data_IF_758280112943
#
_entry.id   IF_758280112943
#
_cell.length_a   1.000
_cell.length_b   1.000
_cell.length_c   1.000
_cell.angle_alpha   90.00
_cell.angle_beta   90.00
_cell.angle_gamma   90.00
#
_symmetry.space_group_name_H-M   'P 1'
#
loop_
_entity.id
_entity.type
_entity.pdbx_description
1 polymer ?
#
# COMPACT_ATOMS: atom_id res chain seq x y z
N UNK A 1 -24.74 -1.28 51.91
CA UNK A 1 -26.40 -1.91 50.94
C UNK A 1 -26.37 -1.18 50.02
N UNK A 2 -26.06 -1.55 48.74
CA UNK A 2 -26.11 -1.39 47.45
C UNK A 2 -27.25 -1.76 47.18
N UNK A 3 -27.64 -0.24 47.01
CA UNK A 3 -29.49 -0.32 46.74
C UNK A 3 -29.92 -0.67 45.32
N UNK A 4 -30.96 -1.46 45.07
CA UNK A 4 -31.27 -1.83 43.37
C UNK A 4 -30.95 -0.46 42.36
N UNK A 5 -31.22 0.93 43.16
CA UNK A 5 -31.31 1.90 42.23
C UNK A 5 -29.74 2.31 42.16
N UNK A 6 -28.47 1.70 42.55
CA UNK A 6 -27.64 2.05 42.16
C UNK A 6 -26.91 1.18 41.02
N UNK A 7 -27.63 0.00 40.84
CA UNK A 7 -27.47 -0.96 39.56
C UNK A 7 -27.93 -0.56 38.65
N UNK A 8 -28.76 -0.19 38.67
CA UNK A 8 -29.52 0.37 37.11
C UNK A 8 -28.97 1.48 36.55
N UNK A 9 -28.61 2.68 37.36
CA UNK A 9 -28.14 3.57 37.14
C UNK A 9 -26.34 3.28 36.25
N UNK A 10 -25.62 2.38 37.24
CA UNK A 10 -24.62 1.99 36.58
C UNK A 10 -25.08 1.15 34.86
N UNK A 11 -26.19 0.44 34.97
CA UNK A 11 -25.98 -0.34 33.46
C UNK A 11 -26.92 1.04 32.68
N UNK A 12 -27.49 2.02 32.63
CA UNK A 12 -27.78 2.48 32.00
C UNK A 12 -26.64 3.39 31.15
N UNK A 13 -25.89 4.13 32.47
CA UNK A 13 -24.29 4.64 31.61
C UNK A 13 -23.48 3.92 30.57
N UNK A 14 -23.66 2.04 31.26
CA UNK A 14 -22.38 1.41 29.60
C UNK A 14 -23.69 1.14 28.62
N UNK A 15 -24.76 1.18 28.81
CA UNK A 15 -25.47 1.16 27.06
C UNK A 15 -25.22 2.64 26.59
N UNK A 16 -25.09 3.88 27.29
CA UNK A 16 -25.04 5.17 26.51
C UNK A 16 -23.35 5.42 26.08
N UNK A 17 -22.86 4.66 26.89
CA UNK A 17 -21.15 4.67 26.06
C UNK A 17 -21.04 3.59 24.80
N UNK A 18 -21.93 1.99 25.42
CA UNK A 18 -21.73 1.34 23.63
C UNK A 18 -22.30 1.94 22.45
N UNK A 19 -23.81 3.26 22.75
CA UNK A 19 -24.37 3.49 21.37
C UNK A 19 -23.39 4.69 20.78
N UNK A 20 -22.54 5.29 21.14
CA UNK A 20 -21.11 5.96 20.59
C UNK A 20 -20.30 5.20 20.09
N UNK A 21 -20.24 4.01 20.34
CA UNK A 21 -19.76 3.15 19.37
C UNK A 21 -20.09 3.17 17.93
N UNK A 22 -19.93 4.15 17.21
CA UNK A 22 -20.58 4.04 16.08
C UNK A 22 -20.25 2.81 15.15
N UNK A 23 -20.85 1.73 14.93
CA UNK A 23 -20.68 0.72 13.96
C UNK A 23 -19.69 1.77 12.45
N UNK A 24 -18.52 1.62 12.84
CA UNK A 24 -17.71 2.60 11.68
C UNK A 24 -17.94 1.31 10.39
N UNK A 25 -18.35 2.37 9.43
CA UNK A 25 -19.09 1.62 8.29
C UNK A 25 -17.96 1.37 7.06
N UNK A 26 -17.28 0.26 7.36
CA UNK A 26 -16.09 -0.10 6.74
C UNK A 26 -15.72 0.25 5.27
N UNK A 27 -16.94 -0.28 4.87
CA UNK A 27 -17.38 0.28 3.22
C UNK A 27 -17.01 2.03 3.33
N UNK A 28 -16.80 2.86 3.73
CA UNK A 28 -16.33 4.01 3.78
C UNK A 28 -14.95 4.40 3.50
N UNK A 29 -13.71 3.49 4.19
CA UNK A 29 -12.35 3.24 3.67
C UNK A 29 -12.37 2.23 3.02
N UNK A 30 -11.65 2.94 1.58
CA UNK A 30 -10.84 1.71 0.86
C UNK A 30 -9.59 1.37 1.35
N UNK A 31 -9.63 0.38 0.82
CA UNK A 31 -8.24 -0.68 1.38
C UNK A 31 -6.75 0.00 0.97
N UNK A 32 -6.23 0.12 1.64
CA UNK A 32 -5.14 0.69 1.42
C UNK A 32 -3.57 0.10 0.98
N UNK A 33 -3.23 -0.65 0.12
CA UNK A 33 -1.95 -0.87 -0.63
C UNK A 33 -0.37 0.16 -0.45
N UNK A 34 0.43 -0.50 0.28
CA UNK A 34 1.59 0.49 1.08
C UNK A 34 2.93 -0.53 0.48
N UNK A 35 3.75 -0.15 -0.47
CA UNK A 35 4.70 -0.41 -1.52
C UNK A 35 5.90 0.13 -0.99
N UNK A 36 6.62 -0.45 -0.45
CA UNK A 36 8.04 -0.54 -0.17
C UNK A 36 8.89 0.25 -1.16
N UNK A 37 9.98 0.94 -1.04
CA UNK A 37 11.18 0.54 -2.07
C UNK A 37 12.07 -0.02 -1.99
N UNK A 38 13.10 0.30 -2.84
CA UNK A 38 14.31 -0.81 -3.53
C UNK A 38 14.80 -1.14 -2.05
N UNK A 39 14.94 -2.49 -1.93
CA UNK A 39 16.04 -2.98 -1.09
C UNK A 39 15.22 -3.18 0.15
N UNK A 40 14.21 -2.79 0.60
CA UNK A 40 13.39 -2.06 2.11
C UNK A 40 12.06 -3.69 1.72
N UNK A 41 11.06 -3.40 2.94
CA UNK A 41 10.43 -4.13 3.29
C UNK A 41 9.13 -3.81 3.92
N UNK A 42 7.99 -4.21 3.94
CA UNK A 42 7.05 -3.72 4.08
C UNK A 42 7.01 -2.53 6.07
N UNK A 43 7.87 -3.57 6.41
CA UNK A 43 8.58 -2.71 8.17
C UNK A 43 7.98 -1.47 8.40
N UNK A 44 9.05 -0.78 7.03
CA UNK A 44 8.81 1.06 7.14
C UNK A 44 7.16 1.04 7.46
N UNK A 45 6.34 1.07 6.57
CA UNK A 45 5.12 1.60 6.88
C UNK A 45 4.40 0.97 8.01
N UNK A 46 5.19 0.87 9.36
CA UNK A 46 4.60 0.45 10.63
C UNK A 46 4.32 1.20 11.53
N UNK A 47 4.48 2.48 11.20
CA UNK A 47 4.39 3.86 12.08
C UNK A 47 3.38 4.56 11.27
N UNK A 48 2.95 4.69 9.87
CA UNK A 48 2.09 4.39 8.91
C UNK A 48 0.87 4.13 9.00
N UNK A 49 0.44 2.86 9.39
CA UNK A 49 -0.04 1.56 9.68
C UNK A 49 -1.10 2.48 10.88
N UNK A 50 0.03 2.79 12.08
CA UNK A 50 -0.55 3.55 13.29
C UNK A 50 -1.06 4.40 13.23
N UNK A 51 -1.32 5.43 12.62
CA UNK A 51 -1.32 6.65 12.27
C UNK A 51 -2.78 6.63 11.63
N UNK A 52 -3.06 5.87 10.81
CA UNK A 52 -4.34 5.60 10.07
C UNK A 52 -5.25 4.47 10.69
N UNK A 53 -4.76 3.55 11.81
CA UNK A 53 -5.52 2.64 12.72
C UNK A 53 -6.13 3.88 14.34
N UNK A 54 -5.04 4.95 14.44
CA UNK A 54 -5.30 6.20 15.54
C UNK A 54 -6.33 7.10 14.59
N UNK A 55 -6.19 6.90 13.44
CA UNK A 55 -7.35 7.78 13.13
C UNK A 55 -8.90 7.08 12.41
N UNK A 56 -8.87 5.95 12.73
CA UNK A 56 -10.39 5.36 12.85
C UNK A 56 -9.76 4.22 11.93
N UNK A 57 -9.13 4.44 10.81
CA UNK A 57 -9.35 3.29 9.37
C UNK A 57 -8.78 1.46 10.41
N UNK A 58 -9.58 1.05 9.88
CA UNK A 58 -9.60 -0.31 10.07
C UNK A 58 -8.34 -1.25 9.54
N UNK A 59 -7.69 -2.29 10.66
CA UNK A 59 -6.59 -3.19 10.67
C UNK A 59 -6.31 -4.04 9.29
N UNK A 60 -7.98 -4.82 9.00
CA UNK A 60 -8.01 -5.02 7.63
C UNK A 60 -8.14 -4.70 6.49
N UNK A 61 -8.36 -3.85 6.28
CA UNK A 61 -8.32 -2.24 5.84
C UNK A 61 -6.24 -1.97 5.04
N UNK A 62 -5.97 -2.09 5.79
CA UNK A 62 -4.41 -1.62 5.92
C UNK A 62 -2.73 -2.78 5.24
N UNK A 63 -3.13 -3.13 4.44
CA UNK A 63 -1.82 -3.87 3.78
C UNK A 63 -0.41 -3.47 3.07
N UNK A 64 0.27 -3.69 4.21
CA UNK A 64 1.69 -3.47 3.80
C UNK A 64 2.36 -4.93 2.89
N UNK A 65 3.35 -5.02 1.91
CA UNK A 65 2.91 -5.87 0.93
C UNK A 65 4.28 -5.93 1.01
N UNK A 66 5.27 -7.45 0.94
CA UNK A 66 6.70 -7.64 0.82
C UNK A 66 7.17 -8.01 -0.35
N UNK A 67 7.99 -7.21 -1.06
CA UNK A 67 8.32 -7.93 -2.31
C UNK A 67 9.52 -8.94 -2.12
N UNK A 68 9.23 -9.97 -2.47
CA UNK A 68 10.57 -11.20 -2.17
C UNK A 68 11.66 -10.72 -2.33
N UNK A 69 12.40 -9.99 -4.11
CA UNK A 69 13.16 -9.99 -4.24
C UNK A 69 12.98 -8.17 -4.31
N UNK A 70 13.29 -7.31 -3.44
CA UNK A 70 12.97 -5.94 -3.61
C UNK A 70 14.17 -5.09 -4.01
N UNK A 71 15.28 -5.61 -4.45
CA UNK A 71 16.45 -5.02 -5.40
C UNK A 71 16.12 -5.15 -7.21
N UNK A 72 16.12 -3.99 -7.38
CA UNK A 72 16.05 -3.31 -9.08
C UNK A 72 16.87 -4.22 -9.59
N UNK A 73 16.96 -4.66 -10.71
CA UNK A 73 17.88 -5.29 -11.87
C UNK A 73 18.80 -4.24 -11.99
N UNK A 74 20.36 -4.80 -12.54
CA UNK A 74 21.02 -3.89 -12.94
C UNK A 74 20.82 -3.23 -14.52
N UNK A 75 20.03 -3.83 -15.19
CA UNK A 75 19.56 -4.02 -16.49
C UNK A 75 18.25 -5.16 -16.26
N UNK A 76 17.12 -3.87 -16.69
CA UNK A 76 16.01 -4.50 -16.66
C UNK A 76 15.34 -5.85 -17.73
N UNK A 77 16.09 -5.82 -18.59
CA UNK A 77 15.85 -6.74 -19.96
C UNK A 77 16.88 -7.98 -19.86
N UNK A 78 18.11 -7.92 -18.69
CA UNK A 78 18.68 -9.27 -18.44
C UNK A 78 18.43 -10.30 -16.91
N UNK A 79 17.95 -11.50 -16.87
CA UNK A 79 17.65 -11.83 -15.68
C UNK A 79 18.46 -11.94 -14.80
N UNK A 80 18.59 -11.58 -13.43
CA UNK A 80 19.40 -11.09 -12.53
C UNK A 80 19.17 -12.32 -11.32
N UNK A 81 19.40 -13.07 -10.48
CA UNK A 81 19.38 -13.58 -9.30
C UNK A 81 19.21 -12.71 -8.30
N UNK A 82 18.18 -12.96 -7.73
CA UNK A 82 17.87 -12.31 -6.14
C UNK A 82 17.11 -10.79 -6.57
N UNK A 83 17.11 -10.59 -7.79
CA UNK A 83 16.74 -9.05 -8.45
C UNK A 83 15.07 -9.13 -8.56
N UNK A 84 14.00 -8.21 -9.19
CA UNK A 84 13.36 -7.99 -9.99
C UNK A 84 13.20 -7.41 -10.54
N UNK A 85 12.30 -7.45 -12.22
CA UNK A 85 12.51 -6.26 -13.25
C UNK A 85 11.48 -5.54 -13.01
N UNK A 86 11.35 -4.35 -13.62
CA UNK A 86 10.00 -3.47 -13.85
C UNK A 86 8.51 -4.07 -13.86
N UNK A 87 8.61 -5.43 -14.47
CA UNK A 87 7.17 -6.19 -15.10
C UNK A 87 7.05 -6.93 -13.61
N UNK A 88 8.02 -7.81 -13.69
CA UNK A 88 7.68 -8.98 -12.53
C UNK A 88 7.94 -7.59 -10.99
N UNK A 89 7.66 -6.69 -10.69
CA UNK A 89 7.13 -5.90 -9.64
C UNK A 89 6.11 -5.81 -10.01
N UNK A 90 5.60 -4.51 -11.34
CA UNK A 90 4.11 -4.71 -11.70
C UNK A 90 3.03 -6.12 -11.29
N UNK A 91 3.80 -6.83 -11.99
CA UNK A 91 2.82 -8.39 -11.99
C UNK A 91 2.62 -8.91 -10.31
N UNK A 92 3.48 -8.26 -9.67
CA UNK A 92 3.70 -8.77 -8.16
C UNK A 92 2.29 -8.00 -7.59
N UNK A 93 2.54 -6.42 -7.46
CA UNK A 93 1.39 -5.39 -7.30
C UNK A 93 0.23 -6.09 -7.53
N UNK A 94 0.19 -6.20 -8.88
CA UNK A 94 -0.86 -6.31 -9.41
C UNK A 94 -1.62 -7.85 -8.46
N UNK A 95 -0.95 -8.93 -8.37
CA UNK A 95 -1.38 -9.78 -7.92
C UNK A 95 -1.84 -9.55 -6.33
N UNK A 96 -1.31 -8.98 -5.69
CA UNK A 96 -1.31 -8.19 -4.15
C UNK A 96 -2.93 -7.65 -4.32
N UNK A 97 -2.78 -6.10 -5.23
CA UNK A 97 -4.41 -5.92 -5.29
C UNK A 97 -5.17 -6.48 -5.10
N UNK A 98 -4.94 -7.59 -6.43
CA UNK A 98 -6.38 -8.45 -6.83
C UNK A 98 -6.81 -9.49 -5.38
N UNK A 99 -5.89 -9.82 -4.78
CA UNK A 99 -5.74 -10.78 -3.57
C UNK A 99 -6.14 -9.33 -2.20
N UNK A 100 -6.22 -8.44 -2.37
CA UNK A 100 -6.58 -7.21 -1.38
C UNK A 100 -8.15 -7.16 -2.20
N UNK A 101 -8.43 -7.18 -2.71
CA UNK A 101 -9.99 -6.75 -3.48
C UNK A 101 -10.96 -8.02 -3.26
N UNK A 102 -10.37 -9.01 -2.97
CA UNK A 102 -11.29 -10.06 -2.95
C UNK A 102 -11.61 -10.73 -1.88
N UNK A 103 -10.14 -9.85 -0.78
CA UNK A 103 -10.72 -10.39 0.90
C UNK A 103 -11.80 -9.44 1.09
N UNK A 104 -11.45 -8.03 0.52
CA UNK A 104 -12.47 -7.13 1.40
C UNK A 104 -13.88 -6.71 0.17
N UNK A 105 -13.85 -7.72 -0.72
CA UNK A 105 -15.01 -6.93 -1.24
C UNK A 105 -15.10 -5.57 -2.08
N UNK A 106 -13.81 -4.82 -1.99
CA UNK A 106 -13.50 -3.42 -2.69
C UNK A 106 -13.50 -3.78 -3.89
N UNK A 107 -14.40 -2.71 -4.79
CA UNK A 107 -14.15 -2.48 -6.31
C UNK A 107 -12.61 -1.68 -6.23
N UNK A 108 -12.15 -1.04 -5.64
CA UNK A 108 -10.91 -0.19 -5.59
C UNK A 108 -9.91 0.04 -4.67
N UNK A 109 -8.73 0.50 -4.88
CA UNK A 109 -7.59 0.56 -3.35
C UNK A 109 -7.14 1.66 -4.03
N UNK A 110 -6.92 2.22 -2.72
CA UNK A 110 -5.56 3.36 -2.71
C UNK A 110 -4.04 2.90 -2.61
N UNK A 111 -3.47 3.24 -3.54
CA UNK A 111 -2.12 2.52 -3.60
C UNK A 111 -1.16 3.47 -2.76
N UNK A 112 -0.14 3.63 -1.88
CA UNK A 112 0.66 4.40 -1.32
C UNK A 112 2.02 3.54 -1.32
N UNK A 113 2.72 4.20 -2.39
CA UNK A 113 4.13 3.98 -2.16
C UNK A 113 5.46 5.03 -2.00
N UNK A 114 6.73 4.37 -2.09
CA UNK A 114 7.56 5.45 -1.75
C UNK A 114 9.17 4.88 -2.64
N UNK A 115 9.60 5.27 -2.82
CA UNK A 115 10.87 5.32 -3.71
C UNK A 115 10.53 4.30 -5.01
N UNK A 116 11.32 3.39 -4.75
CA UNK A 116 11.37 2.43 -6.29
C UNK A 116 9.56 1.86 -6.41
N UNK A 117 8.69 1.75 -5.10
CA UNK A 117 7.54 1.16 -5.33
C UNK A 117 6.84 1.61 -5.94
N UNK A 118 6.91 3.08 -6.54
CA UNK A 118 5.92 3.94 -6.82
C UNK A 118 6.25 3.55 -8.45
N UNK A 119 7.33 3.60 -9.07
CA UNK A 119 7.36 2.77 -10.25
C UNK A 119 6.70 1.86 -10.29
N UNK A 120 6.11 0.61 -9.58
CA UNK A 120 5.32 -0.64 -9.75
C UNK A 120 3.63 -0.31 -10.08
N UNK A 121 3.50 1.15 -8.89
CA UNK A 121 2.41 2.10 -8.72
C UNK A 121 1.90 2.52 -10.13
N UNK A 122 3.01 3.21 -11.21
CA UNK A 122 3.16 3.98 -12.66
C UNK A 122 2.45 2.77 -13.46
N UNK A 123 3.20 1.46 -13.25
CA UNK A 123 3.40 0.91 -14.11
C UNK A 123 2.11 0.04 -14.50
N UNK A 124 1.70 -0.29 -13.14
CA UNK A 124 0.22 -1.09 -12.65
C UNK A 124 -0.81 -0.19 -13.75
N UNK A 125 -0.91 1.04 -13.14
CA UNK A 125 -1.69 2.18 -13.42
C UNK A 125 -1.97 2.19 -14.75
N UNK A 126 -1.09 2.34 -15.31
CA UNK A 126 -0.65 2.82 -16.78
C UNK A 126 -0.78 1.78 -17.56
N UNK A 127 -0.19 0.56 -17.57
CA UNK A 127 -0.06 -0.88 -18.60
C UNK A 127 -0.85 -1.90 -17.54
N UNK A 128 -0.94 -2.06 -16.29
CA UNK A 128 -1.17 -3.12 -15.95
C UNK A 128 -3.02 -3.71 -15.56
N UNK A 129 -3.22 -2.53 -15.57
CA UNK A 129 -5.09 -2.39 -15.53
C UNK A 129 -5.54 -1.72 -14.55
N UNK A 130 -4.29 -1.29 -13.84
CA UNK A 130 -4.77 -0.34 -12.71
C UNK A 130 -5.76 1.04 -12.83
N UNK A 131 -5.53 1.51 -13.74
CA UNK A 131 -6.43 2.38 -13.68
C UNK A 131 -8.29 2.54 -13.57
N UNK A 132 -8.82 0.81 -13.65
CA UNK A 132 -10.05 0.52 -12.91
C UNK A 132 -9.59 0.36 -11.59
N UNK A 133 -9.19 0.04 -11.36
CA UNK A 133 -8.71 -0.70 -9.39
C UNK A 133 -8.38 0.22 -8.94
N UNK A 134 -7.83 0.92 -9.26
CA UNK A 134 -6.71 2.19 -8.33
C UNK A 134 -7.67 3.49 -8.01
N UNK A 135 -8.31 3.94 -6.66
CA UNK A 135 -8.89 5.41 -6.71
C UNK A 135 -7.68 6.27 -6.92
N UNK A 136 -7.00 5.64 -5.68
CA UNK A 136 -5.62 6.84 -5.65
C UNK A 136 -4.17 6.47 -5.43
N UNK A 137 -3.39 7.38 -5.95
CA UNK A 137 -2.40 6.71 -6.15
C UNK A 137 -1.41 7.80 -5.31
N UNK A 138 -0.73 7.36 -4.37
CA UNK A 138 0.35 8.76 -3.39
C UNK A 138 1.56 8.38 -3.43
N UNK A 139 2.75 8.89 -3.97
CA UNK A 139 3.54 8.61 -5.05
C UNK A 139 4.68 9.55 -3.70
N UNK A 140 5.52 8.90 -2.62
CA UNK A 140 6.68 9.91 -1.76
C UNK A 140 7.87 9.34 -2.19
N UNK A 141 8.79 10.27 -2.07
CA UNK A 141 10.13 10.33 -2.70
C UNK A 141 10.75 9.27 -4.19
N UNK A 142 9.60 8.88 -5.02
CA UNK A 142 9.52 8.43 -5.81
C UNK A 142 10.38 8.94 -7.02
N UNK A 143 11.55 8.08 -7.73
CA UNK A 143 12.49 8.78 -8.98
C UNK A 143 11.94 8.92 -10.15
N UNK A 144 10.79 9.54 -10.34
CA UNK A 144 9.90 9.66 -11.39
C UNK A 144 10.60 9.55 -12.84
N UNK A 145 11.66 10.46 -13.02
CA UNK A 145 12.33 10.49 -14.53
C UNK A 145 14.00 10.00 -13.63
N UNK A 146 13.85 9.04 -13.03
CA UNK A 146 15.03 7.71 -12.89
C UNK A 146 16.00 9.00 -11.72
N UNK A 147 17.23 8.66 -10.83
CA UNK A 147 18.09 8.76 -10.05
C UNK A 147 19.13 9.09 -10.74
N UNK A 148 19.84 9.02 -11.89
CA UNK A 148 20.80 9.78 -12.64
C UNK A 148 20.53 9.73 -14.19
N UNK A 149 20.80 10.90 -15.32
CA UNK A 149 20.94 11.19 -16.38
C UNK A 149 22.23 10.86 -17.17
N UNK A 150 22.99 9.87 -17.27
CA UNK A 150 23.80 9.84 -17.68
C UNK A 150 23.95 9.18 -18.85
N UNK A 151 24.09 9.47 -20.33
CA UNK A 151 23.96 9.30 -21.64
C UNK A 151 25.15 7.69 -21.77
N UNK A 152 24.56 6.54 -21.76
CA UNK A 152 25.37 5.45 -22.03
C UNK A 152 25.44 4.44 -20.77
N UNK A 153 25.46 4.98 -19.64
CA UNK A 153 25.48 4.56 -18.18
C UNK A 153 24.11 4.01 -18.07
N UNK A 154 24.53 2.32 -18.27
CA UNK A 154 23.27 1.23 -17.43
C UNK A 154 21.28 1.82 -17.67
N UNK A 155 22.09 2.38 -18.89
CA UNK A 155 20.33 2.60 -19.65
C UNK A 155 18.82 2.13 -20.05
N UNK A 156 19.73 0.99 -19.09
CA UNK A 156 18.44 -0.69 -19.15
C UNK A 156 17.98 -0.68 -17.63
N UNK A 157 18.38 0.26 -17.11
CA UNK A 157 18.16 0.53 -15.81
C UNK A 157 16.82 0.94 -15.29
N UNK A 158 16.34 0.77 -14.43
CA UNK A 158 14.88 1.58 -13.96
C UNK A 158 15.23 2.49 -13.21
N UNK A 159 16.51 2.87 -12.89
CA UNK A 159 17.11 4.19 -12.25
C UNK A 159 17.32 4.96 -13.06
N UNK A 160 17.84 5.00 -14.10
CA UNK A 160 18.26 5.77 -15.06
C UNK A 160 17.22 6.33 -16.29
N UNK A 161 17.29 8.14 -16.28
CA UNK A 161 16.40 8.42 -16.32
C UNK A 161 16.77 8.98 -17.97
N UNK A 162 17.23 8.42 -18.51
CA UNK A 162 17.66 8.50 -19.72
C UNK A 162 17.46 6.86 -20.81
N UNK A 163 16.92 6.24 -19.74
CA UNK A 163 15.89 4.88 -19.92
C UNK A 163 14.46 5.22 -20.46
N UNK A 164 13.48 3.62 -21.11
CA UNK A 164 12.37 3.96 -21.23
C UNK A 164 11.47 3.60 -20.53
N UNK A 165 11.76 4.09 -18.72
CA UNK A 165 11.05 3.66 -17.40
C UNK A 165 10.04 5.23 -16.91
#
# INVERSE_FOLDING_TARGET
MTTRRALFAVAGAGLLLAACASTQNHSAHPPIVFVHGNGDSASIWQTTVWRFEANGWPRERLHAIDLPYPLARDDDTKAQPGRTSTGEHMAFLKAEVDKVMKATGARQVVLVANSRGGYAVRNYVQNGGGSQTVSHAVLGGVPNHGVWAIKGFREANEFAGTGPF
#
